data_IF_635997092862
#
_entry.id   IF_635997092862
#
_cell.length_a   1.000
_cell.length_b   1.000
_cell.length_c   1.000
_cell.angle_alpha   90.00
_cell.angle_beta   90.00
_cell.angle_gamma   90.00
#
_symmetry.space_group_name_H-M   'P 1'
#
loop_
_entity.id
_entity.type
_entity.pdbx_description
1 polymer ?
#
# COMPACT_ATOMS: atom_id res chain seq x y z
N UNK A 1 -14.23 8.71 2.21
CA UNK A 1 -13.47 7.22 2.34
C UNK A 1 -12.75 7.24 3.48
N UNK A 2 -12.80 6.08 4.33
CA UNK A 2 -11.91 6.19 5.68
C UNK A 2 -10.62 5.20 5.23
N UNK A 3 -9.70 5.57 4.34
CA UNK A 3 -8.42 4.27 4.46
C UNK A 3 -7.77 4.04 5.60
N UNK A 4 -8.69 4.76 7.05
CA UNK A 4 -7.62 4.15 8.21
C UNK A 4 -8.09 3.10 8.70
N UNK A 5 -9.67 2.67 8.08
CA UNK A 5 -10.42 1.03 8.23
C UNK A 5 -9.63 0.49 7.68
N UNK A 6 -9.07 0.25 6.70
CA UNK A 6 -8.89 -0.78 5.13
C UNK A 6 -7.44 -0.85 5.28
N UNK A 7 -6.53 -0.06 6.26
CA UNK A 7 -5.54 -0.40 6.36
C UNK A 7 -5.29 -1.17 7.88
N UNK A 8 -6.10 -0.75 8.70
CA UNK A 8 -6.28 -1.49 10.25
C UNK A 8 -6.42 -2.99 10.11
N UNK A 9 -7.68 -3.17 8.94
CA UNK A 9 -8.09 -4.90 8.75
C UNK A 9 -7.07 -5.38 7.97
N UNK A 10 -6.04 -5.12 7.53
CA UNK A 10 -5.46 -5.57 6.47
C UNK A 10 -4.11 -5.31 7.16
N UNK A 11 -3.66 -5.33 8.33
CA UNK A 11 -2.54 -5.22 9.54
C UNK A 11 -1.51 -6.29 9.45
N UNK A 12 -0.53 -6.15 9.83
CA UNK A 12 0.20 -8.07 9.97
C UNK A 12 -0.53 -8.04 11.33
N UNK A 13 -1.08 -6.82 12.68
CA UNK A 13 -1.39 -7.29 13.89
C UNK A 13 -2.75 -8.46 13.83
N UNK A 14 -3.49 -7.72 12.77
CA UNK A 14 -4.54 -8.84 12.56
C UNK A 14 -4.35 -9.67 11.98
N UNK A 15 -3.30 -9.93 11.65
CA UNK A 15 -3.07 -12.01 11.04
C UNK A 15 -2.59 -12.47 12.13
N UNK A 16 -1.47 -11.62 13.10
CA UNK A 16 -0.99 -12.00 13.82
C UNK A 16 -2.01 -12.71 15.39
N UNK A 17 -3.42 -11.79 15.71
CA UNK A 17 -4.40 -12.33 16.41
C UNK A 17 -4.59 -13.07 15.78
N UNK A 18 -4.98 -13.32 14.41
CA UNK A 18 -5.92 -14.68 13.68
C UNK A 18 -4.93 -15.66 13.99
N UNK A 19 -3.98 -16.00 13.68
CA UNK A 19 -2.67 -16.93 14.16
C UNK A 19 -3.12 -17.07 15.38
N UNK A 20 -2.78 -16.55 16.62
CA UNK A 20 -3.01 -16.83 18.40
C UNK A 20 -4.35 -17.70 18.40
N UNK A 21 -5.32 -16.89 17.81
CA UNK A 21 -6.52 -17.52 17.84
C UNK A 21 -6.66 -18.65 17.23
N UNK A 22 -5.84 -19.06 16.35
CA UNK A 22 -6.26 -20.40 15.59
C UNK A 22 -5.15 -21.78 16.46
N UNK A 23 -3.89 -21.10 16.87
CA UNK A 23 -2.72 -21.82 17.05
C UNK A 23 -2.73 -22.20 18.28
N UNK A 24 -2.77 -21.12 18.85
CA UNK A 24 -2.06 -21.02 20.43
C UNK A 24 -3.56 -21.41 20.89
N UNK A 25 -4.83 -20.59 20.77
CA UNK A 25 -5.87 -20.97 21.61
C UNK A 25 -6.83 -21.82 21.21
N UNK A 26 -6.68 -22.05 19.82
CA UNK A 26 -7.39 -23.51 18.81
C UNK A 26 -8.91 -23.16 18.67
N UNK A 27 -9.45 -21.48 18.58
CA UNK A 27 -10.64 -21.35 18.39
C UNK A 27 -11.29 -22.04 17.20
N UNK A 28 -12.35 -22.82 17.09
CA UNK A 28 -12.89 -23.46 15.97
C UNK A 28 -13.31 -22.74 14.53
N UNK A 29 -13.81 -21.50 14.84
CA UNK A 29 -14.31 -20.79 13.95
C UNK A 29 -13.04 -19.79 13.32
N UNK A 30 -11.46 -19.94 13.78
CA UNK A 30 -10.38 -19.67 13.19
C UNK A 30 -9.83 -21.00 12.27
N UNK A 31 -9.79 -22.02 12.67
CA UNK A 31 -9.17 -22.99 12.23
C UNK A 31 -9.18 -22.82 10.38
N UNK A 32 -8.27 -22.94 9.52
CA UNK A 32 -8.24 -22.72 8.01
C UNK A 32 -7.62 -21.58 7.75
N UNK A 33 -7.41 -20.62 9.33
CA UNK A 33 -7.32 -19.21 8.76
C UNK A 33 -5.92 -18.76 7.78
N UNK A 34 -5.11 -19.82 7.55
CA UNK A 34 -3.71 -19.80 6.95
C UNK A 34 -3.59 -18.89 6.11
N UNK A 35 -4.59 -19.08 5.04
CA UNK A 35 -4.44 -18.09 3.66
C UNK A 35 -5.12 -17.30 3.93
N UNK A 36 -5.75 -16.73 4.54
CA UNK A 36 -6.02 -15.29 4.95
C UNK A 36 -5.07 -14.56 5.91
N UNK A 37 -4.23 -15.04 6.72
CA UNK A 37 -3.17 -14.53 7.40
C UNK A 37 -2.03 -14.08 6.41
N UNK A 38 -1.73 -15.40 5.66
CA UNK A 38 -0.72 -14.87 4.31
C UNK A 38 -0.97 -14.00 3.57
N UNK A 39 -2.50 -13.87 3.33
CA UNK A 39 -2.97 -12.59 2.29
C UNK A 39 -2.72 -11.03 2.74
N UNK A 40 -3.25 -11.21 4.54
CA UNK A 40 -3.14 -9.96 4.97
C UNK A 40 -1.52 -9.38 5.15
N UNK A 41 -0.90 -10.44 5.37
CA UNK A 41 0.54 -9.97 5.67
C UNK A 41 1.25 -9.54 4.29
N UNK A 42 0.77 -10.13 3.31
CA UNK A 42 1.63 -9.55 2.11
C UNK A 42 0.71 -8.62 1.44
N UNK A 43 -0.80 -7.95 1.62
CA UNK A 43 -0.89 -6.61 1.55
C UNK A 43 -0.69 -5.68 2.25
N UNK A 44 -0.48 -5.85 3.83
CA UNK A 44 0.60 -5.14 4.59
C UNK A 44 1.84 -4.84 4.15
N UNK A 45 2.36 -5.47 3.69
CA UNK A 45 4.20 -5.92 3.29
C UNK A 45 3.82 -4.52 1.90
N UNK A 46 3.17 -4.84 1.27
CA UNK A 46 2.94 -4.43 0.06
C UNK A 46 2.37 -2.50 -0.12
N UNK A 47 1.81 -2.00 1.11
CA UNK A 47 0.94 -0.56 1.83
C UNK A 47 2.40 -0.12 2.39
N UNK A 48 2.91 -0.76 2.97
CA UNK A 48 4.65 -0.27 3.70
C UNK A 48 5.27 -0.15 2.38
N UNK A 49 5.64 -0.72 1.41
CA UNK A 49 6.29 -0.35 0.57
C UNK A 49 6.22 1.02 -0.32
N UNK A 50 4.92 0.49 -0.59
CA UNK A 50 4.21 2.35 -1.37
C UNK A 50 3.85 3.48 0.04
N UNK A 51 4.42 3.40 1.39
CA UNK A 51 4.36 4.21 1.80
C UNK A 51 5.33 4.48 2.93
N UNK A 52 6.43 4.50 2.40
CA UNK A 52 7.66 5.17 3.46
C UNK A 52 7.61 7.03 3.25
N UNK A 53 7.59 6.76 4.99
CA UNK A 53 7.22 8.62 5.20
C UNK A 53 8.78 9.49 5.46
N UNK A 54 9.55 8.50 6.44
CA UNK A 54 10.59 8.98 6.72
C UNK A 54 12.13 8.62 6.41
N UNK A 55 12.86 9.06 6.60
CA UNK A 55 14.18 8.53 5.92
C UNK A 55 15.15 7.45 6.97
N UNK A 56 14.30 7.88 8.65
CA UNK A 56 14.42 6.56 9.77
C UNK A 56 13.78 5.49 10.31
N UNK A 57 12.75 5.62 8.78
CA UNK A 57 12.08 4.70 9.17
C UNK A 57 12.62 3.10 9.02
N UNK A 58 12.20 2.23 9.81
CA UNK A 58 13.32 0.62 9.57
C UNK A 58 12.00 -0.66 8.77
N UNK A 59 12.65 -1.67 8.45
CA UNK A 59 12.01 -2.56 7.94
C UNK A 59 10.98 -2.13 6.49
N UNK A 60 9.53 -2.89 6.48
CA UNK A 60 9.04 -2.70 5.22
C UNK A 60 8.96 -1.11 5.10
N UNK A 61 8.57 -0.15 5.65
CA UNK A 61 8.48 1.26 5.52
C UNK A 61 10.03 1.98 5.36
N UNK A 62 11.11 1.26 5.09
CA UNK A 62 11.99 2.17 5.00
C UNK A 62 12.06 2.74 3.50
N UNK A 63 13.15 3.85 3.14
CA UNK A 63 13.48 4.29 2.68
C UNK A 63 13.69 3.47 1.68
N UNK A 64 13.56 3.59 0.33
CA UNK A 64 14.54 2.95 -0.88
C UNK A 64 15.60 3.63 -1.08
N UNK A 65 16.78 3.33 -0.64
CA UNK A 65 18.38 3.79 -1.20
C UNK A 65 19.09 3.20 -2.36
N UNK A 66 20.13 3.45 -3.11
CA UNK A 66 20.78 2.67 -3.65
C UNK A 66 21.25 1.09 -2.75
N UNK A 67 21.51 1.28 -1.53
CA UNK A 67 22.20 -0.44 -0.78
C UNK A 67 20.78 -1.46 -0.34
N UNK A 68 19.56 -0.96 -0.86
CA UNK A 68 18.51 -1.66 -0.41
C UNK A 68 17.10 -1.62 -1.46
N UNK A 69 17.83 -1.28 -2.56
CA UNK A 69 17.10 -0.75 -3.70
C UNK A 69 16.57 -2.57 -4.83
N UNK A 70 17.79 -3.67 -4.38
CA UNK A 70 17.55 -4.29 -5.74
C UNK A 70 17.06 -5.83 -4.48
N UNK A 71 16.76 -5.45 -3.11
CA UNK A 71 15.74 -6.26 -2.13
C UNK A 71 14.74 -5.77 -2.07
N UNK A 72 14.24 -4.48 -2.56
CA UNK A 72 12.92 -4.15 -2.59
C UNK A 72 12.05 -4.15 -3.60
N UNK A 73 12.93 -4.02 -4.83
CA UNK A 73 12.59 -4.26 -6.00
C UNK A 73 12.48 -6.12 -6.16
N UNK A 74 12.76 -6.99 -5.74
CA UNK A 74 12.93 -8.32 -5.52
C UNK A 74 11.21 -8.63 -4.84
N UNK A 75 11.29 -7.88 -3.60
CA UNK A 75 9.98 -8.30 -3.18
C UNK A 75 9.10 -7.84 -3.33
N UNK A 76 8.84 -6.23 -4.49
CA UNK A 76 7.66 -5.81 -5.24
C UNK A 76 7.58 -7.05 -6.32
N UNK A 77 8.31 -7.87 -7.04
CA UNK A 77 8.01 -8.76 -7.91
C UNK A 77 7.87 -9.95 -7.17
N UNK A 78 8.31 -10.52 -6.18
CA UNK A 78 7.41 -11.60 -5.24
C UNK A 78 5.83 -11.16 -5.00
N UNK A 79 5.50 -9.85 -4.56
CA UNK A 79 4.29 -9.51 -4.31
C UNK A 79 3.14 -9.53 -5.71
N UNK A 80 3.52 -8.98 -6.56
CA UNK A 80 3.19 -9.22 -8.07
C UNK A 80 2.83 -10.07 -8.66
N UNK A 81 3.87 -11.27 -8.43
CA UNK A 81 3.23 -12.83 -9.07
C UNK A 81 2.65 -13.65 -8.01
N UNK A 82 2.48 -13.00 -6.80
CA UNK A 82 1.38 -13.53 -5.67
C UNK A 82 -0.39 -12.67 -6.31
N UNK A 83 -0.01 -11.71 -6.71
CA UNK A 83 -1.28 -11.16 -6.83
C UNK A 83 -2.14 -11.65 -8.26
N UNK A 84 -0.86 -11.79 -8.69
CA UNK A 84 -1.01 -12.44 -10.35
C UNK A 84 -1.75 -13.71 -10.23
N UNK A 85 -1.39 -14.48 -9.47
CA UNK A 85 -2.49 -16.31 -9.17
C UNK A 85 -3.09 -15.61 -8.03
N UNK A 86 -3.66 -14.84 -7.91
CA UNK A 86 -5.44 -14.68 -6.88
C UNK A 86 -6.13 -15.04 -7.64
N UNK A 87 -7.07 -15.46 -7.34
CA UNK A 87 -8.46 -16.31 -8.14
C UNK A 87 -9.60 -15.79 -6.61
N UNK A 88 -10.86 -15.88 -7.48
CA UNK A 88 -12.10 -15.84 -6.93
C UNK A 88 -12.95 -17.55 -6.25
N UNK A 89 -13.65 -17.11 -5.79
CA UNK A 89 -14.10 -18.80 -5.16
C UNK A 89 -14.39 -19.62 -6.78
N UNK A 90 -14.64 -18.89 -8.27
CA UNK A 90 -15.14 -20.00 -9.06
C UNK A 90 -13.77 -20.01 -9.67
N UNK A 91 -12.83 -19.41 -9.20
CA UNK A 91 -11.21 -19.83 -10.43
C UNK A 91 -10.54 -18.73 -10.83
N UNK A 92 -11.34 -17.59 -10.90
CA UNK A 92 -11.47 -16.59 -12.15
C UNK A 92 -10.26 -15.60 -11.52
N UNK A 93 -9.36 -15.58 -12.31
CA UNK A 93 -7.92 -14.39 -11.97
C UNK A 93 -8.84 -12.84 -11.41
N UNK A 94 -8.44 -12.45 -10.11
CA UNK A 94 -8.43 -11.10 -10.04
C UNK A 94 -7.85 -10.36 -10.21
N UNK A 95 -6.75 -10.83 -11.54
CA UNK A 95 -6.37 -9.42 -12.18
C UNK A 95 -7.40 -9.53 -13.61
N UNK A 96 -8.37 -10.23 -14.23
CA UNK A 96 -8.74 -10.15 -15.52
C UNK A 96 -10.12 -9.99 -15.27
N UNK A 97 -10.68 -10.56 -14.30
CA UNK A 97 -12.24 -10.62 -13.76
C UNK A 97 -12.80 -8.99 -13.58
N UNK A 98 -14.05 -9.40 -12.90
CA UNK A 98 -15.05 -8.13 -12.97
C UNK A 98 -14.61 -6.86 -11.80
N UNK A 99 -13.97 -7.37 -10.59
CA UNK A 99 -13.62 -6.52 -9.78
C UNK A 99 -12.04 -6.46 -10.01
N UNK A 100 -11.31 -6.43 -11.00
CA UNK A 100 -9.75 -6.77 -11.00
C UNK A 100 -9.18 -4.98 -10.58
N UNK A 101 -10.29 -4.07 -10.51
CA UNK A 101 -9.47 -2.26 -10.14
C UNK A 101 -8.39 -2.62 -9.12
N UNK A 102 -8.72 -3.07 -7.91
CA UNK A 102 -7.57 -3.50 -7.23
C UNK A 102 -6.29 -3.96 -7.46
N UNK A 103 -6.55 -4.95 -7.77
CA UNK A 103 -5.51 -6.07 -7.55
C UNK A 103 -4.21 -5.09 -9.00
N UNK A 104 -5.12 -4.69 -9.93
CA UNK A 104 -4.59 -4.01 -11.40
C UNK A 104 -4.08 -2.79 -11.01
N UNK A 105 -4.65 -2.11 -10.19
CA UNK A 105 -4.20 -0.69 -9.28
C UNK A 105 -2.88 -1.50 -8.53
N UNK A 106 -2.85 -2.46 -7.57
CA UNK A 106 -1.91 -2.71 -7.38
C UNK A 106 -0.20 -2.80 -7.84
N UNK A 107 -0.68 -3.49 -9.03
CA UNK A 107 0.24 -4.49 -10.04
C UNK A 107 1.15 -2.82 -10.66
N UNK A 108 0.17 -2.59 -11.05
CA UNK A 108 0.36 -1.02 -11.62
C UNK A 108 1.44 0.04 -10.82
N UNK A 109 0.89 0.04 -9.85
CA UNK A 109 1.66 0.81 -8.65
C UNK A 109 2.87 0.29 -8.86
N UNK A 110 3.22 -0.90 -7.69
CA UNK A 110 4.14 -1.78 -7.97
C UNK A 110 5.41 -1.61 -8.99
N UNK A 111 4.96 -1.93 -9.78
CA UNK A 111 6.29 -1.89 -11.45
C UNK A 111 6.07 -0.78 -11.21
N UNK A 112 5.27 0.42 -11.51
CA UNK A 112 5.64 1.88 -11.38
C UNK A 112 6.80 2.93 -10.52
N UNK A 113 6.68 2.20 -9.19
CA UNK A 113 7.14 2.74 -8.10
C UNK A 113 8.87 1.86 -8.21
N UNK A 114 9.06 1.00 -8.75
CA UNK A 114 10.29 -0.07 -9.16
C UNK A 114 10.93 0.85 -10.13
N UNK A 115 10.42 1.07 -11.08
CA UNK A 115 10.82 2.04 -12.23
C UNK A 115 11.72 3.63 -11.79
N UNK A 116 10.64 4.21 -11.51
CA UNK A 116 10.71 5.25 -10.61
C UNK A 116 12.17 5.32 -9.68
N UNK A 117 11.88 4.31 -8.91
CA UNK A 117 12.56 4.30 -8.60
C UNK A 117 14.27 3.84 -8.61
N UNK A 118 14.50 3.08 -9.53
CA UNK A 118 15.70 2.60 -10.51
C UNK A 118 16.16 4.16 -10.90
N UNK A 119 15.42 4.82 -12.06
CA UNK A 119 15.71 6.19 -12.64
C UNK A 119 16.20 7.12 -11.92
N UNK A 120 15.23 7.28 -10.12
CA UNK A 120 15.41 8.55 -9.78
C UNK A 120 17.27 8.11 -8.92
N UNK A 121 17.38 6.72 -8.66
CA UNK A 121 18.16 6.52 -7.75
C UNK A 121 19.74 6.15 -8.40
N UNK A 122 19.28 6.09 -10.02
CA UNK A 122 20.28 5.20 -10.69
C UNK A 122 21.09 6.25 -12.09
N UNK A 123 20.03 7.04 -12.18
CA UNK A 123 20.33 8.49 -13.03
C UNK A 123 21.82 8.88 -13.01
N UNK A 124 22.82 9.06 -14.50
CA UNK A 124 23.70 10.01 -14.43
C UNK A 124 24.08 10.73 -14.05
N UNK A 125 23.45 11.87 -13.85
CA UNK A 125 23.96 13.17 -12.88
C UNK A 125 22.90 13.12 -12.15
N UNK A 126 23.48 13.64 -10.64
CA UNK A 126 22.80 13.89 -9.85
C UNK A 126 21.91 12.65 -8.84
N UNK A 127 22.19 11.67 -8.67
CA UNK A 127 21.35 10.52 -7.77
C UNK A 127 20.80 11.03 -7.00
N UNK A 128 19.24 10.64 -6.54
CA UNK A 128 18.98 10.97 -5.26
C UNK A 128 19.83 9.46 -3.99
N UNK A 129 19.71 10.62 -3.03
CA UNK A 129 20.34 9.13 -1.95
C UNK A 129 19.37 8.46 -1.38
N UNK A 130 18.00 8.79 -1.53
CA UNK A 130 16.86 8.29 -1.42
C UNK A 130 15.70 8.42 -2.21
N UNK A 131 14.46 7.74 -1.86
CA UNK A 131 13.18 7.63 -2.33
C UNK A 131 12.54 7.57 -1.22
N UNK A 132 11.26 8.60 -0.71
CA UNK A 132 9.99 8.12 -0.39
C UNK A 132 9.06 8.11 -0.77
N UNK A 133 8.44 6.92 -0.81
CA UNK A 133 7.33 6.36 -1.46
C UNK A 133 6.01 7.03 -1.05
N UNK A 134 6.11 7.44 0.08
CA UNK A 134 4.90 8.64 0.33
C UNK A 134 4.55 9.72 -0.21
N UNK A 135 5.37 9.97 -1.54
CA UNK A 135 5.64 11.23 -2.21
C UNK A 135 5.06 11.33 -3.57
N UNK A 136 4.65 9.84 -3.61
CA UNK A 136 3.84 9.30 -5.12
C UNK A 136 2.32 9.30 -4.79
N UNK A 137 1.88 9.29 -3.44
CA UNK A 137 0.66 9.64 -3.53
C UNK A 137 -0.29 10.60 -3.20
N UNK A 138 -1.52 10.63 -3.39
CA UNK A 138 -2.47 11.68 -3.22
C UNK A 138 -2.67 12.40 -2.46
N UNK A 139 -2.37 11.55 -1.21
CA UNK A 139 -2.57 12.10 0.54
C UNK A 139 -2.23 13.90 0.77
N UNK A 140 -1.21 14.69 0.08
CA UNK A 140 -0.57 15.50 -0.16
C UNK A 140 -1.95 16.56 -0.78
N UNK A 141 -2.67 15.83 -1.81
CA UNK A 141 -3.19 16.98 -2.23
C UNK A 141 -4.92 16.86 -1.19
N UNK A 142 -5.26 15.84 -0.52
CA UNK A 142 -6.23 15.55 -0.12
C UNK A 142 -6.44 16.35 1.42
N UNK A 143 -4.71 16.34 1.96
CA UNK A 143 -4.66 17.00 3.13
C UNK A 143 -4.52 18.50 2.76
N UNK A 144 -4.60 18.92 1.21
CA UNK A 144 -4.91 20.20 1.11
C UNK A 144 -5.95 20.53 0.83
N UNK A 145 -6.79 19.53 0.33
CA UNK A 145 -8.34 19.90 0.13
C UNK A 145 -9.13 19.88 1.67
N UNK A 146 -8.55 19.00 1.78
CA UNK A 146 -8.85 19.14 4.00
C UNK A 146 -8.89 20.49 4.97
N UNK A 147 -7.77 21.11 4.09
CA UNK A 147 -7.20 22.61 4.80
C UNK A 147 -8.96 23.54 3.66
N UNK A 148 -8.50 23.53 2.96
CA UNK A 148 -9.28 24.27 1.98
C UNK A 148 -10.91 24.38 2.50
N UNK A 149 -11.90 23.18 2.61
CA UNK A 149 -13.20 23.06 2.86
C UNK A 149 -12.88 23.71 4.64
N UNK A 150 -11.95 23.29 5.23
CA UNK A 150 -12.23 24.03 7.21
C UNK A 150 -11.59 25.37 6.90
N UNK A 151 -11.51 26.04 5.98
CA UNK A 151 -11.97 27.63 5.66
C UNK A 151 -13.32 27.89 5.70
N UNK A 152 -14.24 27.25 5.41
CA UNK A 152 -15.57 27.50 4.87
C UNK A 152 -16.23 27.44 6.59
N UNK A 153 -15.92 26.78 7.22
CA UNK A 153 -16.55 26.30 8.52
C UNK A 153 -17.55 25.50 8.52
N UNK A 154 -18.90 25.81 8.48
CA UNK A 154 -19.57 24.92 8.53
C UNK A 154 -20.01 24.22 6.78
N UNK A 155 -19.87 24.62 5.80
CA UNK A 155 -19.97 24.89 4.70
C UNK A 155 -18.45 24.14 4.16
N UNK A 156 -19.45 22.89 4.57
CA UNK A 156 -18.29 21.40 3.76
C UNK A 156 -18.20 21.57 2.50
N UNK A 157 -18.87 21.98 1.11
CA UNK A 157 -18.87 21.80 -0.01
C UNK A 157 -19.26 23.36 -0.72
N UNK A 158 -18.32 24.07 -0.50
CA UNK A 158 -17.80 25.27 -1.12
C UNK A 158 -17.99 25.55 -2.69
N UNK A 159 -18.59 26.15 -3.29
CA UNK A 159 -18.65 26.56 -5.00
C UNK A 159 -17.31 27.12 -5.20
N UNK A 160 -17.17 27.26 -6.58
CA UNK A 160 -16.40 27.42 -7.85
C UNK A 160 -15.38 29.10 -7.20
N UNK A 161 -16.89 29.97 -6.64
CA UNK A 161 -15.97 30.83 -6.15
C UNK A 161 -15.31 30.91 -4.84
N UNK A 162 -15.69 30.28 -3.65
CA UNK A 162 -15.41 30.32 -2.59
C UNK A 162 -13.88 29.45 -2.62
N UNK A 163 -13.63 28.57 -3.81
CA UNK A 163 -12.51 27.77 -3.91
C UNK A 163 -11.48 28.47 -4.49
N UNK A 164 -11.68 29.89 -5.22
CA UNK A 164 -11.20 30.46 -5.89
C UNK A 164 -10.04 31.80 -4.75
N UNK A 165 -11.02 32.28 -3.93
CA UNK A 165 -11.08 33.15 -3.18
C UNK A 165 -10.15 32.78 -1.50
#
# INVERSE_FOLDING_TARGET
MNVRLAAQTLNNSVADAIDFLCQDEGYPNFQGSAATTDFIRKIDILFDLCNSKTPFAKGTKSRIDKYNLHQKIQKFDELCEYLKELTDVSGQSLVSGRRKTPFVGLLVTSISVCAICKNLLQREYSPLTYVLTVRFSQDHLERLFSRIRRKGGWNNNLNVLQLKW
#
